data_IF_175892180013
#
_entry.id   IF_175892180013
#
_cell.length_a   1.000
_cell.length_b   1.000
_cell.length_c   1.000
_cell.angle_alpha   90.00
_cell.angle_beta   90.00
_cell.angle_gamma   90.00
#
_symmetry.space_group_name_H-M   'P 1'
#
loop_
_entity.id
_entity.type
_entity.pdbx_description
1 polymer ?
#
# COMPACT_ATOMS: atom_id res chain seq x y z
N UNK A 1 -30.43 7.25 -7.18
CA UNK A 1 -29.12 6.30 -8.09
C UNK A 1 -27.83 6.50 -7.00
N UNK A 2 -27.83 5.94 -5.73
CA UNK A 2 -26.38 6.33 -4.53
C UNK A 2 -25.30 6.34 -5.40
N UNK A 3 -24.23 7.51 -5.12
CA UNK A 3 -22.89 7.27 -5.86
C UNK A 3 -22.48 6.71 -5.40
N UNK A 4 -21.67 5.61 -6.22
CA UNK A 4 -20.61 4.81 -6.07
C UNK A 4 -19.31 5.23 -5.50
N UNK A 5 -18.96 4.75 -4.56
CA UNK A 5 -17.75 5.43 -4.07
C UNK A 5 -16.69 5.11 -4.79
N UNK A 6 -15.31 6.03 -4.80
CA UNK A 6 -14.57 5.23 -5.77
C UNK A 6 -13.19 6.37 -5.20
N UNK A 7 -12.47 5.30 -5.12
CA UNK A 7 -11.08 5.94 -4.90
C UNK A 7 -9.92 5.96 -5.85
N UNK A 8 -9.15 6.87 -5.25
CA UNK A 8 -8.52 7.57 -6.29
C UNK A 8 -6.96 7.24 -5.69
N UNK A 9 -6.02 6.37 -7.13
CA UNK A 9 -5.67 5.49 -7.05
C UNK A 9 -3.80 5.78 -7.76
N UNK A 10 -2.98 5.58 -7.90
CA UNK A 10 -2.27 5.59 -8.55
C UNK A 10 -1.29 4.21 -8.97
N UNK A 11 -0.60 4.29 -10.05
CA UNK A 11 0.42 2.75 -10.40
C UNK A 11 1.70 3.36 -11.08
N UNK A 12 2.90 3.04 -10.61
CA UNK A 12 3.89 2.67 -12.18
C UNK A 12 4.19 1.68 -11.96
N UNK A 13 4.13 1.65 -13.82
CA UNK A 13 4.17 0.54 -14.83
C UNK A 13 5.98 0.87 -15.58
N UNK A 14 6.53 -0.20 -15.34
CA UNK A 14 7.68 -0.26 -16.73
C UNK A 14 7.36 0.30 -17.47
N UNK A 15 8.48 0.76 -18.42
CA UNK A 15 8.37 0.95 -20.37
C UNK A 15 7.69 -0.37 -20.87
N UNK A 16 6.90 -0.03 -21.97
CA UNK A 16 5.95 -1.70 -22.00
C UNK A 16 4.95 -1.97 -21.69
N UNK A 17 4.72 -1.74 -20.88
CA UNK A 17 3.60 -2.22 -20.05
C UNK A 17 1.95 -1.28 -20.24
N UNK A 18 1.13 -1.44 -20.54
CA UNK A 18 -0.34 -0.88 -20.19
C UNK A 18 -0.95 -1.73 -19.32
N UNK A 19 -1.43 -0.76 -17.94
CA UNK A 19 -2.52 -1.02 -17.28
C UNK A 19 -3.99 -1.50 -17.54
N UNK A 20 -4.03 -1.31 -18.85
CA UNK A 20 -5.46 -1.13 -19.95
C UNK A 20 -5.78 -2.95 -20.88
N UNK A 21 -4.33 -2.81 -21.29
CA UNK A 21 -4.30 -4.24 -22.23
C UNK A 21 -3.76 -5.59 -21.15
N UNK A 22 -4.45 -6.80 -22.22
CA UNK A 22 -4.22 -7.99 -21.27
C UNK A 22 -2.78 -8.54 -21.35
N UNK A 23 -1.40 -7.63 -21.19
CA UNK A 23 0.02 -7.76 -21.17
C UNK A 23 0.84 -8.16 -20.20
N UNK A 24 0.44 -8.10 -19.14
CA UNK A 24 1.30 -8.14 -17.87
C UNK A 24 1.87 -9.65 -17.71
N UNK A 25 3.26 -9.38 -18.37
CA UNK A 25 4.06 -10.37 -17.83
C UNK A 25 4.77 -10.22 -16.30
N UNK A 26 4.52 -10.51 -15.50
CA UNK A 26 5.23 -10.44 -13.88
C UNK A 26 6.25 -10.76 -13.55
N UNK A 27 7.11 -11.94 -14.82
CA UNK A 27 8.03 -12.09 -14.59
C UNK A 27 9.63 -10.97 -15.06
N UNK A 28 8.87 -10.24 -15.54
CA UNK A 28 9.55 -8.70 -15.93
C UNK A 28 9.67 -7.99 -15.24
N UNK A 29 8.80 -7.76 -13.99
CA UNK A 29 8.98 -6.77 -13.34
C UNK A 29 10.48 -6.51 -12.55
N UNK A 30 10.72 -5.81 -12.68
CA UNK A 30 12.23 -4.90 -11.87
C UNK A 30 12.38 -5.31 -10.06
N UNK A 31 11.06 -5.71 -9.50
CA UNK A 31 10.85 -6.66 -8.08
C UNK A 31 11.00 -7.81 -8.03
N UNK A 32 11.00 -8.40 -9.25
CA UNK A 32 11.27 -10.01 -9.12
C UNK A 32 12.77 -10.26 -9.26
N UNK A 33 13.57 -9.69 -9.79
CA UNK A 33 15.16 -9.25 -9.92
C UNK A 33 15.46 -8.89 -8.80
N UNK A 34 14.91 -7.63 -8.39
CA UNK A 34 15.66 -6.93 -7.14
C UNK A 34 15.42 -7.90 -5.30
N UNK A 35 14.11 -8.56 -5.34
CA UNK A 35 13.89 -9.52 -4.23
C UNK A 35 13.53 -10.80 -5.00
N UNK A 36 14.64 -11.55 -4.33
CA UNK A 36 14.21 -12.85 -4.72
C UNK A 36 12.87 -13.67 -4.04
N UNK A 37 12.69 -13.63 -3.15
CA UNK A 37 11.52 -13.66 -2.09
C UNK A 37 10.11 -13.98 -3.35
N UNK A 38 10.50 -12.49 -3.59
CA UNK A 38 9.31 -11.82 -4.43
C UNK A 38 8.30 -12.53 -5.67
N UNK A 39 8.93 -13.30 -5.72
CA UNK A 39 7.88 -14.71 -6.57
C UNK A 39 7.02 -15.45 -6.59
N UNK A 40 7.66 -16.01 -5.40
CA UNK A 40 7.15 -17.34 -5.16
C UNK A 40 6.17 -16.59 -4.22
N UNK A 41 6.15 -15.50 -3.14
CA UNK A 41 4.88 -15.05 -2.36
C UNK A 41 4.17 -14.20 -3.23
N UNK A 42 4.76 -13.37 -4.13
CA UNK A 42 3.49 -12.87 -5.17
C UNK A 42 2.43 -14.37 -5.87
N UNK A 43 2.66 -15.56 -5.94
CA UNK A 43 2.14 -16.52 -6.60
C UNK A 43 1.50 -16.66 -5.47
N UNK A 44 2.00 -17.05 -4.03
CA UNK A 44 1.42 -17.28 -3.13
C UNK A 44 0.47 -16.63 -2.32
N UNK A 45 0.87 -15.11 -2.54
CA UNK A 45 -0.85 -13.95 -2.35
C UNK A 45 -1.91 -14.27 -3.81
N UNK A 46 -1.19 -14.27 -5.18
CA UNK A 46 -2.53 -14.62 -5.97
C UNK A 46 -3.37 -15.70 -5.85
N UNK A 47 -2.53 -17.09 -5.06
CA UNK A 47 -3.25 -18.32 -5.33
C UNK A 47 -4.11 -18.52 -3.90
N UNK A 48 -3.59 -18.12 -2.93
CA UNK A 48 -4.48 -17.97 -1.36
C UNK A 48 -5.17 -16.93 -0.72
N UNK A 49 -4.68 -15.88 -1.51
CA UNK A 49 -5.73 -14.30 -0.82
C UNK A 49 -6.23 -13.81 -1.68
N UNK A 50 -5.87 -13.65 -3.21
CA UNK A 50 -6.45 -12.21 -3.89
C UNK A 50 -7.53 -13.38 -4.93
N UNK A 51 -7.01 -14.84 -5.17
CA UNK A 51 -7.80 -15.58 -6.36
C UNK A 51 -7.34 -14.89 -7.49
N UNK A 52 -6.45 -14.60 -7.88
CA UNK A 52 -6.01 -14.08 -9.54
C UNK A 52 -4.66 -13.88 -9.75
N UNK A 53 -4.17 -14.25 -10.39
CA UNK A 53 -2.37 -13.75 -10.87
C UNK A 53 -2.68 -12.27 -11.68
N UNK A 54 -3.81 -11.91 -11.74
CA UNK A 54 -3.17 -11.05 -12.82
C UNK A 54 -4.40 -9.84 -11.93
N UNK A 55 -3.21 -8.79 -11.38
CA UNK A 55 -3.44 -8.08 -10.51
C UNK A 55 -2.44 -6.69 -10.73
N UNK A 56 -3.02 -5.17 -10.38
CA UNK A 56 -2.30 -4.60 -10.33
C UNK A 56 -1.85 -3.50 -9.36
N UNK A 57 -0.74 -3.58 -8.87
CA UNK A 57 -0.64 -2.96 -7.51
C UNK A 57 -0.46 -1.34 -7.37
N UNK A 58 -1.70 -0.96 -6.78
CA UNK A 58 -1.69 0.54 -6.48
C UNK A 58 -1.35 0.87 -5.17
N UNK A 59 -1.38 2.49 -5.37
CA UNK A 59 -1.24 2.71 -4.03
C UNK A 59 -1.97 4.10 -3.74
N UNK A 60 -2.74 4.28 -2.52
CA UNK A 60 -3.70 5.15 -2.37
C UNK A 60 -3.49 6.62 -2.74
N UNK A 61 -4.10 7.51 -3.83
CA UNK A 61 -3.42 8.95 -3.68
C UNK A 61 -4.24 9.86 -2.80
N UNK A 62 -3.00 10.35 -2.09
CA UNK A 62 -3.59 11.98 -1.23
C UNK A 62 -3.50 13.28 -1.93
N UNK A 63 -4.38 14.06 -1.68
CA UNK A 63 -4.25 15.65 -1.87
C UNK A 63 -2.91 16.28 -1.92
N UNK A 64 -1.92 15.70 -1.59
CA UNK A 64 -0.92 16.13 -1.12
C UNK A 64 0.30 15.54 -1.86
N UNK A 65 0.45 14.79 -2.40
CA UNK A 65 1.55 14.28 -3.25
C UNK A 65 0.95 13.48 -4.74
N UNK A 66 1.17 14.66 -5.55
CA UNK A 66 0.45 14.24 -6.57
C UNK A 66 1.40 13.75 -7.71
N UNK A 67 2.82 13.86 -7.54
CA UNK A 67 3.61 14.44 -8.72
C UNK A 67 5.03 13.71 -8.37
N UNK A 68 4.91 12.53 -7.10
CA UNK A 68 6.24 11.76 -7.19
C UNK A 68 5.71 10.50 -6.58
N UNK A 69 6.09 9.35 -7.37
CA UNK A 69 6.20 8.14 -6.07
C UNK A 69 7.47 8.05 -5.20
N UNK A 70 7.63 7.71 -4.09
CA UNK A 70 8.05 7.60 -2.77
C UNK A 70 9.73 7.42 -3.20
N UNK A 71 9.77 5.84 -3.88
CA UNK A 71 10.95 5.72 -4.16
C UNK A 71 11.68 6.06 -5.22
N UNK A 72 11.31 7.03 -6.29
CA UNK A 72 12.43 6.94 -7.46
C UNK A 72 12.66 8.35 -8.04
N UNK A 73 12.00 9.53 -7.89
CA UNK A 73 11.54 10.56 -9.00
C UNK A 73 10.69 10.11 -9.97
N UNK A 74 10.28 9.15 -10.29
CA UNK A 74 10.12 8.73 -11.58
C UNK A 74 8.39 8.94 -11.27
N UNK A 75 8.12 9.66 -12.69
CA UNK A 75 6.79 9.96 -13.17
C UNK A 75 5.88 8.93 -12.74
N UNK A 76 4.84 9.47 -11.81
CA UNK A 76 3.73 8.58 -11.90
C UNK A 76 3.14 8.27 -13.27
N UNK A 77 2.43 7.59 -13.63
CA UNK A 77 2.47 7.15 -15.04
C UNK A 77 0.66 6.75 -15.40
N UNK A 78 0.09 6.41 -13.94
CA UNK A 78 -1.53 6.70 -14.15
C UNK A 78 -1.89 7.25 -13.27
N UNK A 79 -3.22 7.45 -13.21
CA UNK A 79 -4.06 8.27 -12.26
C UNK A 79 -5.58 7.17 -12.77
N UNK A 80 -5.90 6.76 -11.66
CA UNK A 80 -7.04 6.08 -11.28
C UNK A 80 -8.23 6.51 -10.70
N UNK A 81 -9.77 6.43 -10.93
CA UNK A 81 -10.41 6.63 -10.01
C UNK A 81 -11.47 5.16 -10.70
N UNK A 82 -11.28 4.40 -9.33
CA UNK A 82 -11.67 3.34 -9.17
C UNK A 82 -12.91 2.35 -8.52
N UNK A 83 -14.17 2.25 -8.90
CA UNK A 83 -15.18 1.89 -7.95
C UNK A 83 -14.81 0.87 -6.69
N UNK A 84 -14.94 1.44 -5.19
CA UNK A 84 -14.62 0.38 -4.03
C UNK A 84 -15.15 -0.94 -4.22
N UNK A 85 -16.58 -1.37 -4.87
CA UNK A 85 -16.41 -2.92 -5.51
C UNK A 85 -16.04 -3.61 -6.27
N UNK A 86 -15.30 -2.71 -7.49
CA UNK A 86 -14.04 -3.59 -8.42
C UNK A 86 -12.85 -3.96 -7.37
N UNK A 87 -12.65 -2.97 -6.38
CA UNK A 87 -11.85 -3.37 -5.65
C UNK A 87 -11.07 -4.42 -5.34
N UNK A 88 -10.05 -5.73 -6.02
CA UNK A 88 -9.85 -6.72 -4.99
C UNK A 88 -9.21 -6.94 -3.69
N UNK A 89 -8.56 -6.40 -3.48
CA UNK A 89 -8.17 -6.06 -2.03
C UNK A 89 -7.00 -4.73 -1.30
N UNK A 90 -7.27 -4.72 -0.37
CA UNK A 90 -6.50 -3.39 0.60
C UNK A 90 -5.48 -4.58 1.45
N UNK A 91 -4.25 -3.74 0.97
CA UNK A 91 -3.17 -5.28 1.87
C UNK A 91 -2.15 -3.95 2.47
N UNK A 92 -2.30 -4.45 3.54
CA UNK A 92 -0.61 -3.66 4.59
C UNK A 92 0.66 -4.33 3.72
N UNK A 93 1.27 -2.39 3.44
CA UNK A 93 2.11 -2.55 2.96
C UNK A 93 3.69 -2.84 3.61
N UNK A 94 3.32 -3.19 4.87
CA UNK A 94 4.30 -3.43 5.56
C UNK A 94 4.37 -4.86 6.29
N UNK A 95 3.22 -5.72 6.57
CA UNK A 95 3.17 -7.13 6.50
C UNK A 95 3.50 -7.39 5.48
N UNK A 96 3.35 -6.78 3.74
CA UNK A 96 3.67 -7.50 2.61
C UNK A 96 5.24 -7.39 2.88
N UNK A 97 6.03 -6.16 3.02
CA UNK A 97 7.09 -5.86 3.02
C UNK A 97 8.16 -7.02 3.60
N UNK A 98 7.35 -7.39 5.19
CA UNK A 98 7.85 -8.25 5.52
C UNK A 98 7.94 -9.58 5.22
N UNK A 99 6.76 -10.15 4.41
CA UNK A 99 6.50 -11.59 3.58
C UNK A 99 7.82 -11.61 2.74
N UNK A 100 7.87 -10.32 2.07
CA UNK A 100 9.26 -10.66 1.26
C UNK A 100 10.44 -10.12 1.33
N UNK A 101 10.86 -10.11 2.87
CA UNK A 101 11.99 -10.56 3.58
C UNK A 101 13.07 -8.40 3.55
N UNK A 102 11.67 -7.36 2.91
CA UNK A 102 12.33 -6.09 3.27
C UNK A 102 11.21 -5.62 4.43
N UNK A 103 12.72 -5.83 5.68
CA UNK A 103 12.51 -5.44 7.11
C UNK A 103 12.48 -3.99 7.51
N UNK A 104 12.68 -3.35 6.60
CA UNK A 104 12.17 -1.57 6.66
C UNK A 104 11.32 -1.44 6.64
N UNK A 105 11.39 -0.55 8.29
CA UNK A 105 10.61 -0.11 9.43
C UNK A 105 9.47 0.60 8.36
N UNK A 106 8.22 0.55 9.08
CA UNK A 106 7.19 1.67 8.61
C UNK A 106 7.67 3.25 9.23
N UNK A 107 8.41 3.73 8.86
CA UNK A 107 9.07 5.11 9.43
C UNK A 107 8.63 5.53 9.25
N UNK A 108 6.90 6.09 8.04
CA UNK A 108 6.07 6.71 7.88
C UNK A 108 5.32 6.53 8.66
N UNK A 109 4.64 5.61 8.69
CA UNK A 109 3.26 5.29 9.82
C UNK A 109 3.22 6.21 10.86
N UNK A 110 4.74 5.48 11.73
CA UNK A 110 5.29 5.55 13.39
C UNK A 110 5.95 7.18 13.08
N UNK A 111 6.46 7.43 12.32
CA UNK A 111 6.63 8.99 12.22
C UNK A 111 5.42 10.26 12.11
N UNK A 112 4.75 9.52 11.09
CA UNK A 112 3.35 10.37 11.28
C UNK A 112 2.53 10.29 12.20
N UNK A 113 2.28 9.36 13.20
CA UNK A 113 1.77 9.09 14.41
C UNK A 113 2.57 10.19 15.70
N UNK A 114 3.62 9.82 14.94
CA UNK A 114 4.63 10.63 16.45
C UNK A 114 4.60 12.10 16.24
N UNK A 115 4.68 12.84 14.93
CA UNK A 115 4.31 13.81 14.16
C UNK A 115 2.56 14.44 14.40
N UNK A 116 1.61 13.90 14.29
CA UNK A 116 0.77 13.86 15.10
C UNK A 116 0.65 14.47 16.23
N UNK A 117 0.83 13.33 17.44
CA UNK A 117 1.14 13.49 18.38
C UNK A 117 1.82 14.87 19.56
N UNK A 118 2.74 15.20 18.24
CA UNK A 118 3.64 16.52 18.93
C UNK A 118 2.72 18.01 18.24
N UNK A 119 2.57 17.54 16.98
CA UNK A 119 1.06 18.75 16.37
C UNK A 119 -0.06 18.68 17.68
N UNK A 120 -0.83 18.30 18.03
CA UNK A 120 -1.56 18.06 18.92
C UNK A 120 -1.33 18.58 20.43
N UNK A 121 0.27 18.13 20.47
CA UNK A 121 0.50 18.77 21.94
C UNK A 121 0.74 20.13 22.19
N UNK A 122 0.01 20.98 23.23
CA UNK A 122 0.06 22.03 23.59
C UNK A 122 1.53 22.76 23.95
N UNK A 123 2.36 21.48 24.66
CA UNK A 123 3.70 21.92 25.19
C UNK A 123 4.84 21.16 23.65
N UNK A 124 4.77 21.71 23.10
CA UNK A 124 5.74 21.26 21.90
C UNK A 124 7.37 21.05 22.24
N UNK A 125 7.57 22.09 22.87
CA UNK A 125 9.34 22.60 23.35
C UNK A 125 9.76 21.52 24.67
N UNK A 126 9.15 20.91 25.11
CA UNK A 126 9.19 19.64 26.17
C UNK A 126 9.19 18.22 25.70
N UNK A 127 8.59 17.53 24.38
CA UNK A 127 8.61 16.47 23.90
C UNK A 127 10.16 16.36 23.33
N UNK A 128 10.48 15.04 24.02
CA UNK A 128 11.48 14.51 23.72
C UNK A 128 11.41 13.60 22.71
N UNK A 129 11.60 14.40 21.07
CA UNK A 129 11.15 13.37 20.09
C UNK A 129 11.50 11.73 19.55
N UNK A 130 13.36 12.05 19.78
CA UNK A 130 13.76 10.27 20.03
C UNK A 130 12.78 10.02 21.54
N UNK A 131 12.03 9.50 22.41
CA UNK A 131 11.79 8.97 23.35
C UNK A 131 10.69 8.29 23.00
N UNK A 132 9.51 9.79 21.95
CA UNK A 132 8.33 9.58 21.47
C UNK A 132 8.70 8.48 20.48
N UNK A 133 9.53 9.19 19.16
CA UNK A 133 9.76 7.55 18.14
C UNK A 133 10.19 6.27 18.73
N UNK A 134 11.14 6.18 20.20
CA UNK A 134 11.11 4.88 20.67
C UNK A 134 10.27 4.26 20.91
N UNK A 135 9.33 5.18 22.06
CA UNK A 135 8.05 4.41 22.27
C UNK A 135 6.92 4.04 20.99
N UNK A 136 6.50 4.35 19.90
CA UNK A 136 6.06 4.00 18.64
C UNK A 136 6.74 3.20 17.87
N UNK A 137 7.95 3.05 18.56
CA UNK A 137 9.16 1.57 17.86
C UNK A 137 8.60 0.24 18.74
N UNK A 138 8.54 0.61 19.78
CA UNK A 138 8.42 -0.44 20.78
C UNK A 138 7.31 -1.18 20.58
N UNK A 139 5.93 -0.01 20.86
CA UNK A 139 4.55 -0.41 20.16
C UNK A 139 4.05 -0.64 19.24
N UNK A 140 5.01 -0.77 18.08
CA UNK A 140 5.16 -1.15 16.52
C UNK A 140 5.46 -2.90 16.80
N UNK A 141 6.82 -2.99 16.89
CA UNK A 141 7.94 -4.58 17.53
C UNK A 141 6.40 -5.37 18.50
N UNK A 142 6.01 -4.58 19.53
CA UNK A 142 5.52 -5.74 20.33
C UNK A 142 4.04 -5.97 19.26
N UNK A 143 3.59 -5.04 18.49
CA UNK A 143 2.10 -5.54 17.75
C UNK A 143 2.39 -6.25 16.00
N UNK A 144 3.95 -6.54 16.08
CA UNK A 144 4.24 -7.56 14.67
C UNK A 144 3.42 -8.67 14.79
N UNK A 145 3.15 -9.58 13.81
CA UNK A 145 2.86 -10.64 13.93
C UNK A 145 3.84 -11.45 14.37
N UNK A 146 3.85 -12.87 14.89
CA UNK A 146 5.02 -13.59 15.58
C UNK A 146 5.04 -14.92 14.59
N UNK A 147 4.50 -14.91 13.28
CA UNK A 147 4.75 -16.44 12.89
C UNK A 147 4.73 -15.26 11.62
N UNK A 148 4.80 -16.43 10.14
CA UNK A 148 4.35 -16.44 8.78
C UNK A 148 2.90 -16.40 8.90
N UNK A 149 2.02 -17.82 9.39
CA UNK A 149 0.80 -17.69 9.64
C UNK A 149 -0.23 -16.52 9.60
N UNK A 150 0.63 -15.91 10.48
CA UNK A 150 -0.07 -14.62 11.11
C UNK A 150 -0.06 -13.56 10.99
N UNK A 151 1.36 -13.06 9.80
CA UNK A 151 1.53 -12.16 8.58
C UNK A 151 0.63 -12.20 7.68
N UNK A 152 0.64 -13.51 7.00
CA UNK A 152 -0.64 -14.10 5.78
C UNK A 152 -2.31 -13.91 6.08
N UNK A 153 -2.33 -13.40 7.33
CA UNK A 153 -3.74 -14.15 7.89
C UNK A 153 -4.10 -12.13 8.21
N UNK A 154 -3.12 -11.65 8.55
CA UNK A 154 -3.24 -9.88 8.51
C UNK A 154 -2.65 -8.84 7.69
N UNK A 155 -2.20 -9.77 6.06
CA UNK A 155 -1.85 -9.49 5.04
C UNK A 155 -3.35 -8.50 4.17
N UNK A 156 -4.21 -9.19 4.56
CA UNK A 156 -5.07 -8.76 3.96
C UNK A 156 -6.39 -8.07 4.96
N UNK A 157 -6.72 -6.69 4.13
CA UNK A 157 -7.56 -5.90 5.36
C UNK A 157 -8.97 -6.60 4.93
N UNK A 158 -9.60 -6.68 5.67
CA UNK A 158 -11.35 -7.10 6.21
C UNK A 158 -11.88 -5.93 5.25
N UNK A 159 -12.69 -6.45 4.58
CA UNK A 159 -13.82 -5.10 4.05
C UNK A 159 -14.48 -4.84 4.54
N UNK A 160 -15.01 -4.82 5.56
CA UNK A 160 -15.95 -4.21 7.07
C UNK A 160 -15.13 -2.73 7.48
N UNK A 161 -13.36 -3.16 7.35
CA UNK A 161 -12.32 -2.38 7.64
C UNK A 161 -12.15 -0.87 6.68
N UNK A 162 -12.30 -1.23 5.24
CA UNK A 162 -11.62 -0.34 4.34
C UNK A 162 -12.33 1.19 4.84
N UNK A 163 -13.31 1.42 4.99
CA UNK A 163 -14.07 2.51 5.08
C UNK A 163 -13.08 3.71 6.25
N UNK A 164 -12.91 2.82 7.39
CA UNK A 164 -12.06 3.53 8.28
C UNK A 164 -10.48 3.84 7.69
N UNK A 165 -10.04 2.32 7.62
CA UNK A 165 -8.87 2.80 6.76
C UNK A 165 -8.71 3.78 5.72
N UNK A 166 -9.41 3.96 4.78
CA UNK A 166 -9.43 4.71 3.58
C UNK A 166 -9.58 6.21 4.43
N UNK A 167 -10.45 6.29 5.69
CA UNK A 167 -10.04 7.96 6.37
C UNK A 167 -8.99 8.00 7.31
N UNK A 168 -8.19 7.33 7.49
CA UNK A 168 -6.77 7.60 8.35
C UNK A 168 -5.97 8.77 7.66
N UNK A 169 -5.24 9.46 7.58
CA UNK A 169 -4.68 10.57 7.53
C UNK A 169 -3.69 10.26 6.96
N UNK A 170 -2.96 8.73 7.17
CA UNK A 170 -1.95 8.23 6.76
C UNK A 170 -1.90 6.88 6.22
N UNK A 171 -3.57 6.80 5.62
CA UNK A 171 -3.37 5.52 4.84
C UNK A 171 -2.49 5.09 4.02
N UNK A 172 -2.16 6.12 2.89
CA UNK A 172 -1.69 6.36 1.66
C UNK A 172 -0.25 5.56 2.13
N UNK A 173 0.48 6.09 2.96
CA UNK A 173 1.79 5.70 3.61
C UNK A 173 1.53 4.10 3.82
N UNK A 174 0.92 3.48 4.00
CA UNK A 174 0.67 2.50 5.53
C UNK A 174 -0.27 1.39 4.60
N UNK A 175 -0.79 1.30 3.33
CA UNK A 175 -1.67 0.90 2.87
C UNK A 175 -1.85 1.14 1.28
N UNK A 176 -1.67 -0.22 0.62
CA UNK A 176 -1.65 -0.50 -0.96
C UNK A 176 -3.08 -1.23 -1.19
N UNK A 177 -3.53 -0.91 -2.86
CA UNK A 177 -4.25 -1.16 -3.27
C UNK A 177 -4.25 -2.52 -4.17
N UNK A 178 -4.83 -3.53 -4.46
CA UNK A 178 -4.84 -4.64 -5.25
C UNK A 178 -6.06 -4.21 -6.14
N UNK A 179 -6.21 -4.09 -7.98
CA UNK A 179 -6.95 -3.92 -8.41
C UNK A 179 -7.04 -5.16 -9.86
N UNK A 180 -8.19 -5.60 -10.68
CA UNK A 180 -8.07 -6.44 -11.63
C UNK A 180 -7.05 -5.74 -12.86
N UNK A 181 -6.19 -6.84 -13.27
CA UNK A 181 -5.78 -6.75 -14.70
C UNK A 181 -6.96 -7.22 -15.69
N UNK A 182 -6.63 -6.79 -17.01
CA UNK A 182 -6.30 -5.50 -17.22
C UNK A 182 -7.26 -4.32 -16.61
N UNK A 183 -7.17 -3.04 -16.56
CA UNK A 183 -7.69 -2.09 -15.81
C UNK A 183 -8.84 -1.81 -16.68
N UNK A 184 -10.03 -0.98 -16.56
CA UNK A 184 -10.91 -0.29 -17.76
C UNK A 184 -10.62 0.58 -18.17
N UNK A 185 -10.37 0.78 -19.23
CA UNK A 185 -10.38 2.25 -19.28
C UNK A 185 -11.20 3.67 -19.02
N UNK A 186 -12.27 3.27 -18.53
CA UNK A 186 -13.08 3.85 -17.96
C UNK A 186 -12.99 4.81 -16.26
N UNK A 187 -12.07 3.73 -16.04
CA UNK A 187 -11.27 3.77 -14.72
C UNK A 187 -9.54 4.98 -15.29
N UNK A 188 -9.55 5.28 -15.92
CA UNK A 188 -8.05 6.25 -16.06
C UNK A 188 -8.47 7.74 -16.24
N UNK A 189 -7.65 8.27 -15.23
CA UNK A 189 -7.55 9.87 -15.53
C UNK A 189 -7.04 10.37 -16.31
N UNK A 190 -6.88 11.55 -17.15
CA UNK A 190 -6.30 12.05 -18.32
C UNK A 190 -5.77 13.68 -17.70
#
# INVERSE_FOLDING_TARGET
MSKTEKLSLWTCQGKGYSIIKDNLDPALSGYNKAVPSYRDNRKKLSEEKIGTPNFIWCCIQNNKHNDKCWEADKPVKWFLEVPINEVLSIVDTFIWNRIIGDHEYPRNKLFGKALKAINESQNKSQIDLDALKKLYQDQYEESLPKSENEMWDRLIIPKNSWNDILKEEFAWESYTVLIPHPAKESWVIF
#
